data_IF_942775191815
#
_entry.id   IF_942775191815
#
_cell.length_a   1.000
_cell.length_b   1.000
_cell.length_c   1.000
_cell.angle_alpha   90.00
_cell.angle_beta   90.00
_cell.angle_gamma   90.00
#
_symmetry.space_group_name_H-M   'P 1'
#
loop_
_entity.id
_entity.type
_entity.pdbx_description
1 polymer ?
#
# COMPACT_ATOMS: atom_id res chain seq x y z
N UNK A 1 -5.43 0.03 -6.51
CA UNK A 1 -5.61 1.01 -5.08
C UNK A 1 -4.49 1.78 -4.74
N UNK A 2 -4.73 3.15 -5.00
CA UNK A 2 -4.02 4.07 -3.93
C UNK A 2 -3.74 3.61 -2.44
N UNK A 3 -2.10 4.12 -2.05
CA UNK A 3 -2.25 3.84 -0.54
C UNK A 3 -2.96 4.61 0.32
N UNK A 4 -3.88 6.08 0.22
CA UNK A 4 -4.33 6.60 0.92
C UNK A 4 -6.10 5.91 0.40
N UNK A 5 -6.54 5.70 -0.87
CA UNK A 5 -7.31 4.52 -0.97
C UNK A 5 -7.61 3.76 0.30
N UNK A 6 -6.26 2.60 0.31
CA UNK A 6 -6.71 1.73 1.29
C UNK A 6 -6.35 2.24 2.72
N UNK A 7 -5.69 3.08 2.91
CA UNK A 7 -5.97 3.66 4.37
C UNK A 7 -7.04 4.30 4.78
N UNK A 8 -8.29 4.74 4.15
CA UNK A 8 -9.54 4.90 3.67
C UNK A 8 -10.49 4.05 4.39
N UNK A 9 -9.92 2.72 3.44
CA UNK A 9 -10.81 1.79 3.36
C UNK A 9 -10.86 0.95 4.84
N UNK A 10 -9.05 0.88 5.25
CA UNK A 10 -8.94 0.16 6.30
C UNK A 10 -9.66 0.72 7.46
N UNK A 11 -9.62 2.43 7.69
CA UNK A 11 -10.22 3.07 8.84
C UNK A 11 -11.59 3.15 8.40
N UNK A 12 -12.44 3.00 7.75
CA UNK A 12 -14.20 2.29 7.77
C UNK A 12 -14.45 1.03 8.03
N UNK A 13 -13.51 0.55 7.79
CA UNK A 13 -14.02 -0.92 7.78
C UNK A 13 -13.14 -1.80 9.83
N UNK A 14 -12.63 -0.49 10.03
CA UNK A 14 -12.35 -0.59 11.74
C UNK A 14 -13.19 -0.20 12.30
N UNK A 15 -13.80 1.16 12.02
CA UNK A 15 -15.17 2.17 12.27
C UNK A 15 -16.08 1.08 12.51
N UNK A 16 -16.35 -0.08 11.26
CA UNK A 16 -17.68 -1.17 11.52
C UNK A 16 -17.18 -1.76 12.15
N UNK A 17 -16.31 -2.71 12.35
CA UNK A 17 -15.49 -3.18 13.25
C UNK A 17 -16.14 -3.05 15.06
N UNK A 18 -15.41 -1.91 15.49
CA UNK A 18 -16.47 -1.80 16.63
C UNK A 18 -17.44 -1.35 17.16
N UNK A 19 -18.56 -1.26 15.89
CA UNK A 19 -19.84 -1.21 15.73
C UNK A 19 -20.51 -2.50 15.77
N UNK A 20 -19.68 -3.90 15.48
CA UNK A 20 -20.35 -4.93 15.25
C UNK A 20 -20.96 -5.75 16.69
N UNK A 21 -22.36 -5.90 16.33
CA UNK A 21 -23.08 -6.71 17.05
C UNK A 21 -23.06 -8.16 17.81
N UNK A 22 -21.90 -8.56 17.10
CA UNK A 22 -21.90 -10.38 16.80
C UNK A 22 -20.48 -10.66 16.75
N UNK A 23 -19.77 -11.53 17.17
CA UNK A 23 -18.58 -12.03 17.55
C UNK A 23 -18.14 -12.46 15.80
N UNK A 24 -19.43 -12.79 14.82
CA UNK A 24 -19.07 -13.75 13.32
C UNK A 24 -18.86 -12.27 12.48
N UNK A 25 -19.91 -10.96 12.79
CA UNK A 25 -19.82 -9.70 12.52
C UNK A 25 -18.46 -9.64 12.34
N UNK A 26 -17.28 -9.51 13.84
CA UNK A 26 -16.64 -8.88 13.90
C UNK A 26 -15.13 -9.06 13.46
N UNK A 27 -15.35 -10.81 13.39
CA UNK A 27 -14.42 -11.43 12.68
C UNK A 27 -14.29 -11.37 11.39
N UNK A 28 -15.40 -11.41 10.52
CA UNK A 28 -15.53 -10.82 8.84
C UNK A 28 -14.74 -9.54 9.00
N UNK A 29 -14.92 -8.64 9.23
CA UNK A 29 -14.41 -7.13 9.59
C UNK A 29 -13.07 -7.19 9.75
N UNK A 30 -12.72 -7.88 10.82
CA UNK A 30 -11.07 -8.37 10.94
C UNK A 30 -10.21 -8.96 9.57
N UNK A 31 -11.23 -10.05 9.10
CA UNK A 31 -10.80 -10.63 7.94
C UNK A 31 -10.33 -9.27 6.85
N UNK A 32 -11.36 -8.91 6.18
CA UNK A 32 -11.64 -7.60 5.41
C UNK A 32 -10.69 -6.86 5.70
N UNK A 33 -10.42 -5.88 6.65
CA UNK A 33 -8.95 -5.33 7.52
C UNK A 33 -7.61 -6.20 6.82
N UNK A 34 -7.71 -7.10 7.03
CA UNK A 34 -6.48 -7.83 6.82
C UNK A 34 -6.23 -7.90 5.10
N UNK A 35 -7.71 -8.22 4.40
CA UNK A 35 -7.50 -7.87 3.14
C UNK A 35 -7.14 -7.00 3.02
N UNK A 36 -7.39 -6.14 2.50
CA UNK A 36 -7.09 -4.54 2.15
C UNK A 36 -5.58 -4.20 2.83
N UNK A 37 -5.06 -4.30 3.93
CA UNK A 37 -3.90 -4.36 4.07
C UNK A 37 -3.11 -5.26 3.14
N UNK A 38 -3.11 -6.17 3.29
CA UNK A 38 -2.43 -7.12 2.38
C UNK A 38 -1.89 -6.53 1.10
N UNK A 39 -3.26 -6.03 0.21
CA UNK A 39 -3.35 -5.72 -1.00
C UNK A 39 -2.66 -4.71 -1.28
N UNK A 40 -2.82 -3.87 -0.09
CA UNK A 40 -1.58 -2.37 0.28
C UNK A 40 -0.18 -2.45 0.08
N UNK A 41 0.00 -3.66 0.67
CA UNK A 41 1.51 -3.76 0.79
C UNK A 41 1.65 -4.60 -0.61
N UNK A 42 1.35 -5.03 -1.43
CA UNK A 42 1.75 -6.08 -2.45
C UNK A 42 1.77 -4.74 -3.80
N UNK A 43 0.76 -3.77 -3.42
CA UNK A 43 1.14 -2.85 -4.74
C UNK A 43 2.05 -1.51 -3.88
N UNK A 44 2.94 -1.53 -3.07
CA UNK A 44 4.11 -0.83 -2.61
C UNK A 44 5.31 -1.61 -3.52
N UNK A 45 5.15 -2.89 -2.51
CA UNK A 45 6.83 -3.67 -3.64
C UNK A 45 7.06 -3.55 -5.08
N UNK A 46 6.16 -3.07 -5.56
CA UNK A 46 6.11 -3.34 -7.65
C UNK A 46 6.80 -1.74 -7.80
N UNK A 47 6.79 -0.34 -7.10
CA UNK A 47 7.69 0.50 -7.36
C UNK A 47 9.18 0.26 -6.93
N UNK A 48 9.99 -0.39 -6.66
CA UNK A 48 11.09 -0.32 -6.26
C UNK A 48 12.01 -1.19 -7.33
N UNK A 49 11.92 -0.59 -8.55
CA UNK A 49 13.24 -1.08 -9.43
C UNK A 49 13.65 0.52 -9.25
N UNK A 50 15.21 0.05 -8.94
CA UNK A 50 16.10 1.33 -8.87
C UNK A 50 16.92 1.50 -10.50
N UNK A 51 16.53 2.57 -11.06
CA UNK A 51 16.98 3.24 -12.32
C UNK A 51 18.46 3.01 -12.50
N UNK A 52 19.17 2.18 -12.31
CA UNK A 52 20.52 1.85 -12.52
C UNK A 52 20.80 2.07 -14.13
N UNK A 53 21.21 2.84 -14.44
CA UNK A 53 22.09 2.75 -15.27
C UNK A 53 22.09 4.23 -16.47
N UNK A 54 22.43 5.31 -16.21
CA UNK A 54 23.24 5.61 -17.57
C UNK A 54 24.66 7.01 -17.05
N UNK A 55 25.80 5.95 -16.98
CA UNK A 55 26.81 6.73 -16.92
C UNK A 55 27.55 6.99 -18.55
N UNK A 56 27.10 8.52 -18.43
CA UNK A 56 27.28 9.48 -19.51
C UNK A 56 29.13 9.67 -18.94
N UNK A 57 30.04 9.39 -19.13
CA UNK A 57 31.36 9.94 -19.67
C UNK A 57 31.27 10.31 -20.77
N UNK A 58 31.66 11.72 -21.04
CA UNK A 58 31.78 12.92 -21.98
C UNK A 58 32.30 14.01 -21.93
N UNK A 59 33.39 14.12 -21.83
CA UNK A 59 34.67 15.36 -22.47
C UNK A 59 34.22 16.56 -21.78
N UNK A 60 35.77 16.79 -20.98
CA UNK A 60 36.23 18.07 -20.73
C UNK A 60 36.09 18.77 -21.69
N UNK A 61 36.16 20.02 -22.78
CA UNK A 61 36.57 21.28 -23.68
C UNK A 61 37.78 21.73 -22.93
N UNK A 62 38.76 21.34 -22.83
CA UNK A 62 40.06 22.87 -22.94
C UNK A 62 39.76 23.53 -24.33
N UNK A 63 39.76 24.52 -24.15
CA UNK A 63 40.90 25.55 -24.69
C UNK A 63 39.74 27.15 -25.16
#
# INVERSE_FOLDING_TARGET
MTPNEALRAIMNEAAAARSALCENELVIRLDNILAIAREALVGQDGDEMPQSSRNEGGGCPER
#
